data_IF_362142508321
#
_entry.id   IF_362142508321
#
_cell.length_a   1.000
_cell.length_b   1.000
_cell.length_c   1.000
_cell.angle_alpha   90.00
_cell.angle_beta   90.00
_cell.angle_gamma   90.00
#
_symmetry.space_group_name_H-M   'P 1'
#
loop_
_entity.id
_entity.type
_entity.pdbx_description
1 polymer ?
#
# COMPACT_ATOMS: atom_id res chain seq x y z
N UNK A 1 -11.25 15.72 4.28
CA UNK A 1 -10.30 16.70 4.35
C UNK A 1 -10.35 18.35 4.59
N UNK A 2 -10.93 18.64 3.44
CA UNK A 2 -11.21 20.23 3.42
C UNK A 2 -12.39 20.60 4.22
N UNK A 3 -13.18 20.37 4.81
CA UNK A 3 -14.19 20.45 6.01
C UNK A 3 -13.46 20.13 7.26
N UNK A 4 -12.61 19.55 6.88
CA UNK A 4 -12.15 19.52 9.00
C UNK A 4 -10.81 20.47 9.06
N UNK A 5 -10.28 20.76 7.76
CA UNK A 5 -9.31 22.42 7.28
C UNK A 5 -9.92 23.75 7.85
N UNK A 6 -11.31 23.83 7.09
CA UNK A 6 -12.26 24.89 7.37
C UNK A 6 -12.22 24.94 8.58
N UNK A 7 -12.94 24.03 9.58
CA UNK A 7 -13.22 24.09 10.86
C UNK A 7 -12.45 24.29 11.74
N UNK A 8 -10.65 23.50 11.60
CA UNK A 8 -9.64 24.53 11.96
C UNK A 8 -9.57 25.49 12.18
N UNK A 9 -9.30 26.34 11.34
CA UNK A 9 -9.37 27.85 10.55
C UNK A 9 -10.65 28.99 11.53
N UNK A 10 -11.78 28.19 11.68
CA UNK A 10 -13.22 28.44 12.20
C UNK A 10 -12.21 28.83 13.76
N UNK A 11 -12.07 27.47 14.45
CA UNK A 11 -11.45 27.47 15.29
C UNK A 11 -10.95 28.39 16.08
N UNK A 12 -9.48 28.56 15.17
CA UNK A 12 -8.45 29.27 15.52
C UNK A 12 -9.47 30.98 15.81
N UNK A 13 -9.95 31.71 14.65
CA UNK A 13 -10.36 32.51 14.80
C UNK A 13 -11.56 32.79 16.27
N UNK A 14 -12.29 31.95 16.60
CA UNK A 14 -13.20 32.06 17.43
C UNK A 14 -12.08 31.90 19.23
N UNK A 15 -10.89 30.96 18.95
CA UNK A 15 -9.97 31.25 19.98
C UNK A 15 -9.67 32.76 20.21
N UNK A 16 -9.21 33.23 19.00
CA UNK A 16 -8.52 34.99 19.21
C UNK A 16 -9.42 35.89 19.72
N UNK A 17 -10.75 35.49 18.98
CA UNK A 17 -12.05 36.21 19.68
C UNK A 17 -12.11 35.79 21.70
N UNK A 18 -12.54 34.69 21.78
CA UNK A 18 -12.31 34.73 23.25
C UNK A 18 -10.99 35.12 24.00
N UNK A 19 -9.67 35.16 23.66
CA UNK A 19 -8.78 35.41 24.21
C UNK A 19 -9.04 37.39 24.26
N UNK A 20 -9.78 38.32 23.26
CA UNK A 20 -10.32 39.65 23.31
C UNK A 20 -11.58 40.04 24.32
N UNK A 21 -12.59 38.74 24.56
CA UNK A 21 -13.14 39.01 25.23
C UNK A 21 -12.69 38.95 27.05
N UNK A 22 -11.62 38.23 27.31
CA UNK A 22 -10.98 37.72 28.18
C UNK A 22 -10.01 39.01 28.87
N UNK A 23 -9.39 39.65 28.11
CA UNK A 23 -8.69 40.64 27.87
C UNK A 23 -9.64 41.81 28.53
N UNK A 24 -10.68 42.00 27.80
CA UNK A 24 -11.92 43.23 27.89
C UNK A 24 -12.57 43.02 29.15
N UNK A 25 -12.04 41.98 29.67
CA UNK A 25 -13.19 41.72 31.57
C UNK A 25 -14.42 41.32 31.22
N UNK A 26 -15.33 40.87 29.74
CA UNK A 26 -16.45 40.55 29.65
C UNK A 26 -16.52 38.91 30.07
N UNK A 27 -15.28 38.11 30.53
CA UNK A 27 -15.06 36.84 30.70
C UNK A 27 -14.65 36.31 31.86
N UNK A 28 -15.18 35.51 32.72
CA UNK A 28 -14.88 35.16 33.88
C UNK A 28 -13.39 33.94 33.40
N UNK A 29 -12.49 34.18 34.93
CA UNK A 29 -11.13 33.35 33.69
C UNK A 29 -11.57 31.52 34.06
N UNK A 30 -12.92 31.27 34.99
CA UNK A 30 -13.33 29.67 34.92
C UNK A 30 -13.44 29.76 33.73
N UNK A 31 -14.80 30.28 32.72
CA UNK A 31 -15.16 30.07 31.54
C UNK A 31 -14.39 30.39 30.53
N UNK A 32 -13.70 31.25 30.61
CA UNK A 32 -12.26 31.29 29.53
C UNK A 32 -11.43 29.97 29.62
N UNK A 33 -11.12 29.11 30.77
CA UNK A 33 -10.01 28.18 30.64
C UNK A 33 -10.81 26.86 30.35
N UNK A 34 -12.08 26.69 30.77
CA UNK A 34 -12.87 25.98 30.08
C UNK A 34 -13.05 26.09 28.41
N UNK A 35 -13.39 26.98 27.69
CA UNK A 35 -13.79 27.17 26.59
C UNK A 35 -12.10 26.90 25.76
N UNK A 36 -11.00 27.23 26.20
CA UNK A 36 -9.87 27.05 25.64
C UNK A 36 -9.59 25.54 25.64
N UNK A 37 -10.00 24.94 26.99
CA UNK A 37 -9.77 23.73 26.92
C UNK A 37 -10.31 23.05 25.80
N UNK A 38 -11.62 23.12 25.60
CA UNK A 38 -12.12 22.72 24.70
C UNK A 38 -12.11 22.88 23.11
N UNK A 39 -11.35 23.89 22.95
CA UNK A 39 -11.01 24.46 21.64
C UNK A 39 -9.44 23.87 21.18
N UNK A 40 -8.92 23.76 22.15
CA UNK A 40 -7.42 23.30 22.19
C UNK A 40 -7.68 21.50 21.53
N UNK A 41 -8.57 21.21 22.67
CA UNK A 41 -9.07 19.77 22.29
C UNK A 41 -9.53 18.94 20.70
N UNK A 42 -10.38 20.24 20.33
CA UNK A 42 -10.43 19.95 19.37
C UNK A 42 -10.04 20.44 17.99
N UNK A 43 -9.01 21.48 18.33
CA UNK A 43 -8.02 21.64 17.41
C UNK A 43 -7.25 20.14 16.74
N UNK A 44 -7.36 19.45 18.70
CA UNK A 44 -6.25 18.69 18.83
C UNK A 44 -6.53 17.01 17.16
N UNK A 45 -7.49 17.13 17.71
CA UNK A 45 -8.30 16.35 17.17
C UNK A 45 -8.60 16.35 15.24
N UNK A 46 -8.97 17.92 15.39
CA UNK A 46 -8.96 18.15 13.86
C UNK A 46 -7.29 18.32 13.12
N UNK A 47 -6.28 18.28 13.49
CA UNK A 47 -4.69 18.34 13.04
C UNK A 47 -4.58 16.66 13.23
N UNK A 48 -5.19 15.75 14.01
CA UNK A 48 -4.95 14.10 14.10
C UNK A 48 -5.73 13.99 12.95
N UNK A 49 -6.81 13.90 13.08
CA UNK A 49 -8.12 14.03 11.46
C UNK A 49 -7.06 14.34 10.11
N UNK A 50 -6.66 15.30 9.96
CA UNK A 50 -6.21 15.86 9.15
C UNK A 50 -5.03 15.28 8.48
N UNK A 51 -3.98 14.75 9.61
CA UNK A 51 -3.14 14.66 8.87
C UNK A 51 -2.98 12.21 8.58
N UNK A 52 -4.12 11.92 9.15
CA UNK A 52 -4.33 10.83 8.79
C UNK A 52 -5.36 10.36 7.29
N UNK A 53 -6.24 11.44 7.33
CA UNK A 53 -6.76 11.48 6.07
C UNK A 53 -5.84 12.02 4.92
N UNK A 54 -4.60 12.90 5.35
CA UNK A 54 -3.38 12.89 4.12
C UNK A 54 -2.75 11.67 3.66
N UNK A 55 -2.41 11.04 5.19
CA UNK A 55 -1.62 9.32 4.70
C UNK A 55 -2.33 8.88 3.58
N UNK A 56 -3.81 8.59 4.23
CA UNK A 56 -4.47 7.88 3.32
C UNK A 56 -4.32 7.89 1.57
N UNK A 57 -4.43 9.45 1.62
CA UNK A 57 -4.81 9.74 0.27
C UNK A 57 -3.37 9.56 -0.27
N UNK A 58 -2.29 9.87 0.17
CA UNK A 58 -0.99 9.94 0.00
C UNK A 58 -0.41 8.47 -0.21
N UNK A 59 -1.35 7.52 0.68
CA UNK A 59 -0.93 5.68 0.35
C UNK A 59 -1.92 5.27 -0.90
N UNK A 60 -2.78 6.14 -1.01
CA UNK A 60 -3.59 5.53 -2.36
C UNK A 60 -2.82 5.81 -3.54
N UNK A 61 -2.57 7.46 -3.87
CA UNK A 61 -1.88 8.00 -4.86
C UNK A 61 -0.92 6.78 -5.02
N UNK A 62 0.00 6.44 -4.18
CA UNK A 62 1.29 6.05 -3.99
C UNK A 62 0.97 4.36 -4.38
N UNK A 63 -0.30 3.72 -4.12
CA UNK A 63 -0.79 2.92 -5.08
C UNK A 63 -0.95 2.73 -6.24
N UNK A 64 -1.87 3.83 -6.26
CA UNK A 64 -2.00 3.94 -8.35
C UNK A 64 -1.00 4.23 -8.95
N UNK A 65 -0.16 4.98 -8.35
CA UNK A 65 1.04 4.84 -9.38
C UNK A 65 1.91 3.67 -9.50
N UNK A 66 2.03 3.38 -8.51
CA UNK A 66 2.99 1.83 -8.10
C UNK A 66 1.58 0.52 -9.35
N UNK A 67 0.62 0.99 -9.68
CA UNK A 67 -0.12 -0.14 -10.30
C UNK A 67 0.30 0.77 -11.82
N UNK A 68 -0.21 1.66 -12.48
CA UNK A 68 0.33 2.04 -13.76
C UNK A 68 1.47 1.67 -14.44
N UNK A 69 2.76 2.44 -12.90
CA UNK A 69 4.22 2.14 -13.14
C UNK A 69 4.18 0.33 -13.49
N UNK A 70 3.84 -0.75 -12.85
CA UNK A 70 4.11 -2.15 -13.17
C UNK A 70 3.30 -2.63 -14.74
N UNK A 71 1.76 -2.09 -14.98
CA UNK A 71 1.23 -1.99 -16.18
C UNK A 71 1.97 -1.50 -17.38
N UNK A 72 2.97 -0.41 -17.02
CA UNK A 72 4.05 0.04 -17.92
C UNK A 72 4.73 -1.23 -18.24
N UNK A 73 5.28 -1.71 -17.36
CA UNK A 73 6.00 -2.87 -17.19
C UNK A 73 5.85 -4.43 -17.95
N UNK A 74 4.63 -4.14 -17.50
CA UNK A 74 4.39 -5.59 -18.19
C UNK A 74 4.21 -5.32 -19.65
N UNK A 75 3.64 -4.48 -20.22
CA UNK A 75 3.22 -3.78 -21.84
C UNK A 75 5.06 -4.21 -22.44
N UNK A 76 5.86 -3.37 -21.46
CA UNK A 76 7.14 -3.45 -22.12
C UNK A 76 7.44 -4.72 -22.44
N UNK A 77 7.60 -5.66 -21.73
CA UNK A 77 8.04 -7.38 -21.66
C UNK A 77 6.53 -8.13 -22.11
N UNK A 78 5.48 -7.81 -22.49
CA UNK A 78 4.55 -8.85 -23.25
C UNK A 78 4.94 -9.85 -23.64
N UNK A 79 5.93 -9.26 -25.05
CA UNK A 79 6.62 -10.66 -25.74
C UNK A 79 7.78 -10.58 -26.28
N UNK A 80 8.24 -11.02 -24.29
CA UNK A 80 9.47 -12.00 -24.42
C UNK A 80 9.56 -12.75 -24.70
N UNK A 81 10.81 -13.13 -25.67
CA UNK A 81 11.10 -14.45 -26.26
C UNK A 81 11.84 -15.31 -25.12
N UNK A 82 12.92 -14.69 -24.51
CA UNK A 82 13.94 -15.20 -23.24
C UNK A 82 13.33 -14.47 -22.11
N UNK A 83 13.42 -15.31 -20.84
CA UNK A 83 13.75 -14.33 -19.73
C UNK A 83 14.53 -14.13 -19.17
N UNK A 84 14.82 -12.78 -18.98
CA UNK A 84 16.42 -12.50 -18.67
C UNK A 84 16.46 -12.58 -17.26
N UNK A 85 17.86 -12.77 -16.91
CA UNK A 85 17.80 -12.35 -15.30
C UNK A 85 17.70 -10.47 -14.76
N UNK A 86 17.87 -9.56 -15.96
CA UNK A 86 17.35 -8.30 -15.96
C UNK A 86 16.12 -8.13 -16.04
N UNK A 87 15.21 -8.62 -16.86
CA UNK A 87 13.66 -8.78 -16.36
C UNK A 87 13.22 -9.38 -14.80
N UNK A 88 13.86 -10.28 -14.54
CA UNK A 88 13.46 -10.84 -13.49
C UNK A 88 13.63 -9.84 -12.19
N UNK A 89 15.09 -9.28 -12.40
CA UNK A 89 15.56 -8.12 -11.69
C UNK A 89 14.66 -6.75 -11.34
N UNK A 90 13.67 -6.14 -12.75
CA UNK A 90 12.84 -5.40 -12.97
C UNK A 90 11.79 -5.92 -12.19
N UNK A 91 11.09 -6.96 -12.67
CA UNK A 91 9.88 -7.41 -12.30
C UNK A 91 9.19 -7.57 -10.44
N UNK A 92 10.47 -8.52 -9.93
CA UNK A 92 10.36 -9.51 -8.80
C UNK A 92 11.44 -8.82 -7.80
N UNK A 93 10.41 -8.33 -6.65
CA UNK A 93 11.14 -7.51 -5.34
C UNK A 93 11.60 -8.81 -4.81
N UNK A 94 10.67 -10.63 -4.74
CA UNK A 94 11.78 -11.35 -3.88
C UNK A 94 11.00 -12.39 -4.13
N UNK A 95 11.27 -13.45 -4.25
CA UNK A 95 11.04 -14.98 -4.53
C UNK A 95 10.60 -15.84 -2.84
N UNK A 96 10.18 -16.47 -2.04
CA UNK A 96 9.97 -17.27 -1.16
C UNK A 96 9.82 -18.22 -1.58
N UNK A 97 11.20 -19.24 -0.95
CA UNK A 97 10.64 -20.73 -1.64
C UNK A 97 10.15 -21.43 0.34
N UNK A 98 8.88 -22.35 0.42
CA UNK A 98 9.10 -22.33 1.45
C UNK A 98 9.91 -24.09 1.70
N UNK A 99 9.71 -24.71 2.50
CA UNK A 99 10.33 -26.49 3.34
C UNK A 99 9.12 -26.89 1.78
N UNK A 100 9.86 -27.92 1.86
CA UNK A 100 9.12 -29.33 0.92
C UNK A 100 8.32 -29.83 1.62
N UNK A 101 7.15 -30.22 0.94
CA UNK A 101 6.10 -31.15 1.88
C UNK A 101 5.65 -32.47 0.95
N UNK A 102 5.98 -33.76 1.43
CA UNK A 102 5.32 -34.73 0.82
C UNK A 102 3.74 -35.02 0.67
N UNK A 103 2.87 -34.31 -0.33
CA UNK A 103 1.53 -34.56 -0.02
C UNK A 103 1.13 -35.65 -1.80
N UNK A 104 0.29 -36.58 -1.01
CA UNK A 104 -0.38 -37.87 -1.86
C UNK A 104 0.60 -38.45 -2.58
N UNK A 105 1.87 -38.44 -2.32
CA UNK A 105 2.91 -39.14 -3.09
C UNK A 105 3.94 -38.72 -3.79
N UNK A 106 3.82 -37.42 -3.86
CA UNK A 106 4.32 -36.14 -4.31
C UNK A 106 4.75 -35.05 -4.00
N UNK A 107 6.24 -34.86 -4.41
CA UNK A 107 6.71 -34.08 -3.64
C UNK A 107 6.47 -32.63 -4.08
N UNK A 108 5.77 -31.15 -3.21
CA UNK A 108 5.57 -30.31 -3.23
C UNK A 108 6.17 -29.21 -2.94
N UNK A 109 6.49 -28.28 -3.41
CA UNK A 109 7.17 -27.45 -2.69
C UNK A 109 6.44 -26.01 -2.91
N UNK A 110 5.75 -25.28 -2.46
CA UNK A 110 5.34 -23.78 -2.44
C UNK A 110 6.68 -22.39 -2.77
N UNK A 111 5.88 -21.72 -3.20
CA UNK A 111 6.92 -20.66 -4.03
C UNK A 111 5.74 -19.45 -3.89
N UNK A 112 6.01 -18.41 -3.32
CA UNK A 112 5.52 -17.23 -3.39
C UNK A 112 6.27 -16.50 -3.84
N UNK A 113 5.62 -15.61 -4.69
CA UNK A 113 6.38 -14.29 -5.73
C UNK A 113 5.69 -12.86 -5.67
N UNK A 114 6.87 -12.22 -5.07
CA UNK A 114 6.56 -10.69 -4.75
C UNK A 114 7.11 -9.84 -5.88
N UNK A 115 6.17 -9.29 -6.48
CA UNK A 115 6.37 -8.20 -7.99
C UNK A 115 6.37 -6.83 -7.28
N UNK A 116 7.52 -6.37 -7.82
CA UNK A 116 7.77 -4.93 -7.44
C UNK A 116 6.27 -4.09 -7.58
N UNK A 117 5.98 -2.68 -6.80
CA UNK A 117 5.06 -1.86 -7.02
C UNK A 117 3.98 -2.48 -6.17
N UNK A 118 3.33 -3.96 -6.85
CA UNK A 118 2.02 -4.54 -6.88
C UNK A 118 2.10 -5.60 -5.76
N UNK A 119 3.24 -6.28 -4.72
CA UNK A 119 3.73 -7.10 -3.53
C UNK A 119 2.73 -8.88 -4.57
N UNK A 120 2.02 -9.17 -3.37
CA UNK A 120 1.97 -10.63 -3.72
C UNK A 120 0.80 -10.81 -4.68
N UNK A 121 0.71 -10.93 -5.78
CA UNK A 121 -0.49 -11.66 -6.72
C UNK A 121 -0.93 -12.98 -6.56
N UNK A 122 -2.16 -13.11 -6.67
CA UNK A 122 -2.97 -14.84 -6.97
C UNK A 122 -3.03 -15.11 -8.16
N UNK A 123 -2.16 -15.67 -8.54
CA UNK A 123 -2.53 -16.28 -10.16
C UNK A 123 -3.31 -16.70 -10.94
N UNK A 124 -3.78 -16.49 -11.41
CA UNK A 124 -4.85 -17.20 -12.05
C UNK A 124 -4.81 -18.76 -12.44
N UNK A 125 -5.70 -19.98 -11.92
CA UNK A 125 -5.81 -21.77 -12.09
C UNK A 125 -5.51 -21.61 -13.76
N UNK A 126 -4.51 -22.05 -13.91
CA UNK A 126 -4.25 -22.88 -15.27
C UNK A 126 -4.85 -24.41 -14.77
N UNK A 127 -5.07 -24.29 -16.50
CA UNK A 127 -6.26 -25.49 -16.84
C UNK A 127 -4.69 -26.93 -16.99
N UNK A 128 -4.95 -27.52 -16.77
CA UNK A 128 -3.82 -29.18 -17.44
C UNK A 128 -3.42 -28.67 -18.72
N UNK A 129 -3.74 -28.29 -19.94
CA UNK A 129 -3.07 -28.24 -21.24
C UNK A 129 -2.20 -26.79 -20.76
N UNK A 130 -2.40 -25.66 -20.53
CA UNK A 130 -1.46 -24.47 -20.08
C UNK A 130 -0.21 -24.93 -19.36
N UNK A 131 -0.55 -26.08 -18.11
CA UNK A 131 0.10 -26.53 -17.28
C UNK A 131 1.54 -27.11 -17.63
N UNK A 132 0.74 -28.03 -18.99
CA UNK A 132 1.52 -29.09 -19.86
C UNK A 132 2.08 -28.17 -20.16
N UNK A 133 1.95 -27.36 -21.43
CA UNK A 133 2.70 -26.06 -22.78
C UNK A 133 3.49 -25.84 -21.27
N UNK A 134 3.49 -24.81 -20.40
CA UNK A 134 4.45 -24.13 -19.60
C UNK A 134 5.80 -25.02 -19.18
N UNK A 135 5.30 -26.64 -18.93
CA UNK A 135 6.21 -27.39 -18.22
C UNK A 135 7.32 -27.97 -19.22
N UNK A 136 6.77 -28.09 -20.51
CA UNK A 136 7.14 -28.36 -21.77
C UNK A 136 7.96 -26.62 -22.70
N UNK A 137 7.99 -25.97 -22.31
CA UNK A 137 8.57 -24.25 -22.67
C UNK A 137 9.77 -24.32 -21.91
N UNK A 138 9.41 -24.30 -20.34
CA UNK A 138 10.37 -23.86 -19.90
C UNK A 138 10.95 -24.74 -18.25
N UNK A 139 10.12 -25.94 -18.41
CA UNK A 139 10.72 -27.45 -17.24
C UNK A 139 12.02 -27.97 -18.04
N UNK A 140 12.91 -28.20 -17.27
CA UNK A 140 13.98 -28.79 -17.37
C UNK A 140 13.38 -29.92 -18.30
N UNK A 141 13.93 -30.51 -19.22
CA UNK A 141 13.83 -32.07 -19.34
C UNK A 141 15.32 -32.42 -18.50
N UNK A 142 14.75 -33.25 -18.01
CA UNK A 142 15.74 -34.53 -16.95
C UNK A 142 16.67 -34.96 -18.20
N UNK A 143 17.40 -34.46 -18.45
CA UNK A 143 19.08 -35.22 -18.50
C UNK A 143 18.76 -36.83 -18.46
N UNK A 144 17.97 -37.92 -18.73
CA UNK A 144 18.30 -39.10 -18.95
C UNK A 144 19.40 -39.18 -19.72
N UNK A 145 20.50 -38.66 -19.33
CA UNK A 145 21.78 -39.56 -19.82
C UNK A 145 22.13 -40.68 -18.53
N UNK A 146 21.56 -42.27 -19.48
CA UNK A 146 22.04 -43.31 -18.81
C UNK A 146 23.29 -43.15 -17.94
N UNK A 147 23.43 -43.71 -17.13
CA UNK A 147 24.95 -44.82 -16.15
C UNK A 147 24.60 -45.86 -15.32
#
# INVERSE_FOLDING_TARGET
>A
MQAAVARSKEVDVLYEKLFEEKVLGNLTEERFKKLSEKYEDEQTELSQRVRHLKQIVAEEQKHELNAEGFLQLVRKYTDIQELTPEILREFVDKIVVHHREQRFGETVQRVDIYYKMIGQVELPQMNQQEKESYLHIFGHKETSQSA
#
